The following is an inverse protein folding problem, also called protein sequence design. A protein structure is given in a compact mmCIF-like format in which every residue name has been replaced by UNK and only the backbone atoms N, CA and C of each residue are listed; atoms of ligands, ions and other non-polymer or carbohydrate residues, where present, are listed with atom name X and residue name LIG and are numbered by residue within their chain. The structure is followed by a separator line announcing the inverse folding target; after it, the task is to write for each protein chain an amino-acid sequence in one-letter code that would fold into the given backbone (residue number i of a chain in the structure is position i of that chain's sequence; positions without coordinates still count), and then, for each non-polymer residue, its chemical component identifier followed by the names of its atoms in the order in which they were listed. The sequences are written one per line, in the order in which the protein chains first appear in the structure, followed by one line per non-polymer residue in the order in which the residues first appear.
data_IF_658726681794
#
_entry.id   IF_658726681794
#
_cell.length_a   1.000
_cell.length_b   1.000
_cell.length_c   1.000
_cell.angle_alpha   90.00
_cell.angle_beta   90.00
_cell.angle_gamma   90.00
#
_symmetry.space_group_name_H-M   'P 1'
#
loop_
_entity.id
_entity.type
_entity.pdbx_description
1 polymer ?
#
# COMPACT_ATOMS: atom_id res chain seq x y z
N UNK A 1 9.30 20.60 -17.93
CA UNK A 1 10.07 22.10 -18.17
C UNK A 1 11.41 21.16 -17.96
N UNK A 2 12.31 21.22 -19.32
CA UNK A 2 13.13 20.99 -19.37
C UNK A 2 14.48 21.89 -18.89
N UNK A 3 15.91 21.93 -18.18
CA UNK A 3 16.83 22.51 -18.73
C UNK A 3 17.86 21.72 -17.76
N UNK A 4 18.75 21.32 -18.26
CA UNK A 4 20.42 21.63 -18.12
C UNK A 4 21.67 21.31 -16.69
N UNK A 5 22.76 20.98 -17.11
CA UNK A 5 23.76 20.21 -16.37
C UNK A 5 24.93 20.90 -17.07
N UNK A 6 26.07 21.44 -16.22
CA UNK A 6 27.14 21.10 -16.26
C UNK A 6 28.13 22.47 -15.71
N UNK A 7 29.85 21.67 -15.52
CA UNK A 7 30.86 22.78 -15.00
C UNK A 7 31.04 22.35 -13.60
N UNK A 8 32.03 21.54 -13.23
CA UNK A 8 33.33 21.61 -13.87
C UNK A 8 34.30 22.15 -13.34
N UNK A 9 36.02 21.63 -13.55
CA UNK A 9 37.44 22.03 -13.31
C UNK A 9 37.53 22.85 -11.96
N UNK A 10 38.45 22.91 -11.02
CA UNK A 10 39.76 23.13 -11.30
C UNK A 10 40.55 21.63 -10.82
N UNK A 11 42.19 21.52 -11.30
CA UNK A 11 42.74 20.35 -11.32
C UNK A 11 44.38 20.66 -11.09
N UNK A 12 45.55 19.94 -10.75
CA UNK A 12 46.58 19.78 -10.74
C UNK A 12 47.78 20.49 -9.61
N UNK A 13 48.06 19.70 -9.26
CA UNK A 13 50.08 19.52 -8.98
C UNK A 13 50.04 18.02 -8.42
N UNK A 14 51.30 16.96 -9.18
CA UNK A 14 52.95 17.64 -8.92
C UNK A 14 53.15 16.97 -8.00
N UNK A 15 53.95 15.66 -8.00
CA UNK A 15 54.82 14.61 -9.09
C UNK A 15 54.56 13.58 -8.48
N UNK A 16 55.43 12.24 -8.54
CA UNK A 16 57.08 11.77 -9.27
C UNK A 16 56.95 10.61 -9.85
N UNK A 17 58.34 10.12 -10.54
CA UNK A 17 58.96 8.91 -10.84
C UNK A 17 60.36 8.58 -10.74
N UNK A 18 61.06 7.39 -11.18
CA UNK A 18 60.81 6.61 -11.66
C UNK A 18 61.14 5.04 -11.43
N UNK A 19 60.66 3.83 -11.50
CA UNK A 19 61.17 2.97 -11.85
C UNK A 19 61.94 1.90 -11.54
N UNK A 20 62.52 0.40 -11.79
CA UNK A 20 61.71 -0.39 -12.49
C UNK A 20 62.27 -2.16 -11.58
N UNK A 21 61.64 -2.80 -11.95
CA UNK A 21 61.59 -4.47 -12.13
C UNK A 21 60.47 -5.30 -12.31
N UNK A 22 59.56 -6.52 -13.09
CA UNK A 22 60.48 -7.00 -13.42
C UNK A 22 60.25 -8.55 -14.08
N UNK A 23 59.28 -8.81 -15.18
CA UNK A 23 57.95 -9.72 -14.91
C UNK A 23 56.74 -9.75 -14.01
N UNK A 24 55.84 -10.79 -13.98
CA UNK A 24 55.63 -11.92 -14.55
C UNK A 24 53.96 -11.72 -15.44
N UNK A 25 54.00 -12.29 -16.48
CA UNK A 25 52.85 -12.35 -17.15
C UNK A 25 51.33 -13.08 -16.23
N UNK A 26 50.49 -12.39 -16.07
CA UNK A 26 49.22 -13.16 -15.91
C UNK A 26 48.20 -12.22 -16.46
N UNK A 27 47.14 -12.81 -17.49
CA UNK A 27 46.04 -12.21 -18.54
C UNK A 27 44.84 -12.46 -16.86
N UNK A 28 44.83 -11.23 -16.06
CA UNK A 28 43.39 -11.09 -15.54
C UNK A 28 42.44 -10.97 -16.20
N UNK A 29 41.29 -11.96 -16.01
CA UNK A 29 40.14 -12.08 -16.16
C UNK A 29 39.52 -10.83 -15.85
N UNK A 30 38.34 -10.32 -16.91
CA UNK A 30 37.72 -8.85 -16.76
C UNK A 30 37.31 -9.34 -15.41
N UNK A 31 37.18 -8.35 -14.29
CA UNK A 31 36.23 -8.33 -13.30
C UNK A 31 35.28 -7.53 -13.12
N UNK A 32 34.17 -8.21 -13.62
CA UNK A 32 32.57 -7.50 -13.95
C UNK A 32 31.81 -7.45 -12.94
N UNK A 33 32.65 -6.74 -12.00
CA UNK A 33 32.07 -6.32 -10.54
C UNK A 33 31.10 -5.07 -10.78
N UNK A 34 30.13 -5.55 -11.67
CA UNK A 34 29.41 -4.38 -12.53
C UNK A 34 27.89 -4.72 -12.26
N UNK A 35 27.19 -3.68 -11.14
CA UNK A 35 25.86 -3.54 -10.86
C UNK A 35 25.34 -4.99 -10.22
N UNK A 36 25.56 -6.09 -9.40
CA UNK A 36 24.03 -6.53 -8.57
C UNK A 36 23.04 -5.95 -8.11
N UNK A 37 23.13 -4.35 -8.09
CA UNK A 37 22.27 -3.90 -7.55
C UNK A 37 20.67 -4.06 -7.92
N UNK A 38 20.60 -4.25 -8.88
CA UNK A 38 19.45 -4.77 -9.59
C UNK A 38 19.48 -6.14 -9.57
N UNK A 39 19.86 -7.43 -8.99
CA UNK A 39 19.40 -8.07 -8.40
C UNK A 39 18.83 -8.14 -6.54
N UNK A 40 19.52 -7.48 -6.10
CA UNK A 40 19.85 -7.00 -4.80
C UNK A 40 18.09 -6.94 -4.50
N UNK A 41 17.62 -5.24 -5.39
CA UNK A 41 16.37 -4.87 -5.21
C UNK A 41 15.29 -5.78 -5.21
N UNK A 42 14.98 -6.17 -6.67
CA UNK A 42 13.75 -7.24 -6.43
C UNK A 42 13.77 -8.39 -5.84
N UNK A 43 15.62 -8.83 -5.24
CA UNK A 43 15.19 -9.91 -3.45
C UNK A 43 14.74 -9.34 -2.57
N UNK A 44 15.22 -8.00 -1.94
CA UNK A 44 15.00 -7.14 -1.44
C UNK A 44 13.46 -6.59 -1.28
N UNK A 45 12.76 -6.31 -2.40
CA UNK A 45 11.34 -5.86 -2.21
C UNK A 45 10.54 -7.10 -2.64
N UNK A 46 10.97 -8.43 -2.69
CA UNK A 46 10.20 -10.07 -3.11
C UNK A 46 10.14 -10.13 -1.00
N UNK A 47 11.68 -9.62 -0.60
CA UNK A 47 11.53 -10.14 1.25
C UNK A 47 10.58 -9.29 1.69
N UNK A 48 10.45 -8.55 1.47
CA UNK A 48 9.57 -7.30 2.02
C UNK A 48 7.82 -8.05 1.73
N UNK A 49 7.45 -8.16 0.71
CA UNK A 49 6.67 -8.32 0.50
C UNK A 49 6.09 -9.55 0.70
N UNK A 50 7.02 -11.04 0.99
CA UNK A 50 6.73 -11.74 1.84
C UNK A 50 6.60 -11.47 3.12
N UNK A 51 7.68 -10.85 3.94
CA UNK A 51 6.83 -10.24 5.07
C UNK A 51 5.83 -9.57 5.25
N UNK A 52 5.28 -8.52 4.63
CA UNK A 52 4.53 -7.99 4.91
C UNK A 52 2.76 -9.21 4.55
N UNK A 53 3.02 -9.67 3.56
CA UNK A 53 1.98 -10.92 2.98
C UNK A 53 1.98 -11.77 4.73
N UNK A 54 2.92 -12.25 5.18
CA UNK A 54 2.69 -13.32 6.51
C UNK A 54 1.86 -12.39 7.64
N UNK A 55 2.90 -11.00 7.48
CA UNK A 55 1.84 -10.27 8.60
C UNK A 55 1.16 -9.78 8.91
N UNK A 56 0.02 -9.69 7.29
CA UNK A 56 -1.20 -9.32 7.22
C UNK A 56 -1.66 -10.92 7.57
N UNK A 57 -1.37 -11.84 6.98
CA UNK A 57 -1.97 -13.38 7.69
C UNK A 57 -1.88 -13.66 9.06
N UNK A 58 -0.91 -12.65 10.14
CA UNK A 58 -1.25 -12.92 11.22
C UNK A 58 -2.01 -11.92 12.01
N UNK A 59 -2.08 -10.88 11.56
CA UNK A 59 -2.77 -9.46 11.87
C UNK A 59 -4.38 -9.97 11.64
N UNK A 60 -4.45 -10.98 10.12
CA UNK A 60 -6.28 -11.09 9.97
C UNK A 60 -6.95 -12.18 11.04
N UNK A 61 -5.54 -13.28 11.75
CA UNK A 61 -5.98 -14.16 12.88
C UNK A 61 -6.08 -13.76 14.18
N UNK A 62 -5.04 -12.93 14.32
CA UNK A 62 -4.84 -12.13 16.21
C UNK A 62 -5.47 -11.09 16.31
N UNK A 63 -5.63 -10.21 15.25
CA UNK A 63 -5.70 -8.87 15.68
C UNK A 63 -4.30 -7.94 15.20
N UNK A 64 -4.45 -6.41 15.60
CA UNK A 64 -2.97 -5.64 15.18
C UNK A 64 -2.40 -5.85 17.03
N UNK A 65 -2.91 -6.02 17.83
CA UNK A 65 -1.81 -5.76 19.11
C UNK A 65 -1.31 -6.97 19.42
N UNK A 66 -1.83 -8.22 19.34
CA UNK A 66 -1.68 -9.78 19.58
C UNK A 66 -0.24 -10.83 19.10
N UNK A 67 0.53 -9.33 17.68
CA UNK A 67 1.21 -10.60 17.39
C UNK A 67 2.85 -9.90 17.32
N UNK A 68 3.66 -10.93 17.35
CA UNK A 68 4.97 -10.13 17.99
C UNK A 68 6.05 -10.77 16.49
N UNK A 69 7.05 -9.86 16.78
CA UNK A 69 8.52 -9.72 15.63
C UNK A 69 8.99 -10.99 15.27
N UNK A 70 9.07 -11.75 16.77
CA UNK A 70 9.85 -13.36 16.59
C UNK A 70 8.68 -14.05 16.03
N UNK A 71 7.18 -13.85 16.33
CA UNK A 71 6.66 -14.92 15.93
C UNK A 71 6.18 -14.78 14.17
N UNK A 72 6.62 -13.68 13.71
CA UNK A 72 6.38 -13.39 12.25
C UNK A 72 7.77 -13.44 11.45
N UNK A 73 9.36 -13.42 12.60
CA UNK A 73 10.49 -13.71 11.57
C UNK A 73 9.75 -15.29 11.56
N UNK A 74 9.88 -16.12 12.85
CA UNK A 74 9.81 -17.25 12.86
C UNK A 74 8.70 -18.21 11.13
N UNK A 75 7.53 -17.22 11.19
CA UNK A 75 6.12 -17.90 10.13
C UNK A 75 7.28 -17.71 8.40
N UNK A 76 7.88 -16.80 8.24
CA UNK A 76 8.91 -16.62 7.34
C UNK A 76 9.99 -17.05 7.26
N UNK A 77 10.51 -17.91 8.15
CA UNK A 77 11.92 -17.99 8.66
C UNK A 77 12.90 -17.84 8.18
N UNK A 78 12.77 -16.17 8.88
CA UNK A 78 14.20 -15.68 9.45
C UNK A 78 14.91 -15.32 10.02
N UNK A 79 15.15 -14.16 10.89
CA UNK A 79 15.85 -13.87 12.03
C UNK A 79 15.13 -12.38 12.00
N UNK A 80 14.86 -11.92 12.97
CA UNK A 80 13.84 -11.09 13.86
C UNK A 80 15.04 -9.55 13.04
N UNK A 81 16.18 -9.86 13.06
CA UNK A 81 17.16 -8.63 12.21
C UNK A 81 17.00 -8.67 10.96
N UNK A 82 16.31 -9.75 10.04
CA UNK A 82 15.99 -9.50 9.06
C UNK A 82 14.39 -8.84 8.64
N UNK A 83 13.85 -9.26 9.55
CA UNK A 83 12.33 -8.08 10.07
C UNK A 83 12.74 -6.53 9.79
N UNK A 84 13.69 -6.30 11.01
CA UNK A 84 14.19 -4.94 10.96
C UNK A 84 14.79 -3.90 9.60
N UNK A 85 14.96 -4.97 9.34
CA UNK A 85 16.00 -4.66 8.10
C UNK A 85 15.20 -4.44 5.97
N UNK A 86 13.99 -5.55 6.54
CA UNK A 86 13.39 -5.65 5.28
C UNK A 86 12.47 -4.82 5.32
N UNK A 87 11.52 -4.90 6.41
CA UNK A 87 9.86 -3.93 6.95
C UNK A 87 9.79 -3.07 8.49
N UNK A 88 11.26 -3.00 8.99
CA UNK A 88 11.10 -2.30 9.83
C UNK A 88 10.07 -2.42 11.26
N UNK A 89 10.20 -1.92 12.13
CA UNK A 89 9.34 -2.55 13.38
C UNK A 89 7.95 -2.39 13.31
N UNK A 90 7.05 -3.04 14.38
CA UNK A 90 5.65 -3.29 14.07
C UNK A 90 4.94 -2.70 13.82
N UNK A 91 4.85 -1.35 14.11
CA UNK A 91 4.14 -0.14 13.85
C UNK A 91 3.96 -0.33 12.12
N UNK A 92 5.66 0.28 11.48
CA UNK A 92 5.96 0.56 10.52
C UNK A 92 5.00 -0.58 9.54
N UNK A 93 5.02 -2.20 10.16
CA UNK A 93 4.37 -3.71 9.36
C UNK A 93 3.24 -3.48 9.43
N UNK A 94 2.63 -3.18 10.40
CA UNK A 94 1.05 -3.06 10.55
C UNK A 94 0.73 -1.50 9.35
N UNK A 95 0.93 -0.12 9.53
CA UNK A 95 0.96 0.48 8.36
C UNK A 95 0.62 0.17 7.17
N UNK A 96 2.14 -0.29 7.07
CA UNK A 96 2.62 -0.64 5.35
C UNK A 96 1.46 -1.96 4.76
N UNK A 97 1.04 -3.20 6.28
CA UNK A 97 -0.46 -3.66 5.80
C UNK A 97 -1.37 -3.26 5.47
N UNK A 98 -1.73 -2.04 6.29
CA UNK A 98 -3.05 -1.24 5.87
C UNK A 98 -2.94 -0.33 4.99
N UNK A 99 -2.05 0.10 4.48
CA UNK A 99 -1.65 0.68 3.01
C UNK A 99 -2.20 -0.19 1.92
N UNK A 100 -1.57 -1.49 1.97
CA UNK A 100 -1.48 -2.41 1.07
C UNK A 100 -2.77 -3.00 0.72
N UNK A 101 -3.48 -2.98 1.82
CA UNK A 101 -4.82 -3.80 2.00
C UNK A 101 -5.74 -2.59 1.66
N UNK A 102 -5.90 -1.00 1.57
CA UNK A 102 -6.47 -0.10 0.94
C UNK A 102 -6.54 0.08 -0.55
N UNK A 103 -4.95 0.08 -0.67
CA UNK A 103 -4.88 0.00 -2.47
C UNK A 103 -5.79 -1.23 -2.92
N UNK A 104 -5.31 -2.86 -2.28
CA UNK A 104 -5.96 -3.92 -3.06
C UNK A 104 -7.54 -3.62 -3.37
N UNK A 105 -8.59 -3.20 -2.20
CA UNK A 105 -9.73 -2.42 -2.01
C UNK A 105 -9.92 -1.41 -3.72
N UNK A 106 -9.26 -0.48 -3.02
CA UNK A 106 -9.13 0.50 -4.56
C UNK A 106 -8.95 -0.18 -5.68
N UNK A 107 -8.07 -0.53 -6.31
CA UNK A 107 -7.51 -1.45 -7.61
C UNK A 107 -9.12 -2.59 -7.91
N UNK A 108 -9.67 -3.22 -6.80
CA UNK A 108 -10.66 -4.00 -6.82
C UNK A 108 -12.16 -3.31 -7.61
N UNK A 109 -11.94 -1.70 -6.94
CA UNK A 109 -12.90 -1.37 -7.59
C UNK A 109 -12.69 -0.39 -8.65
N UNK A 110 -11.55 -0.03 -8.61
CA UNK A 110 -11.67 0.86 -9.92
C UNK A 110 -11.59 -0.20 -11.45
N UNK A 111 -11.08 -1.51 -11.61
CA UNK A 111 -10.99 -2.27 -12.19
C UNK A 111 -12.84 -3.00 -12.50
N UNK A 112 -13.76 -2.84 -11.47
CA UNK A 112 -14.69 -2.54 -11.46
C UNK A 112 -15.77 -1.87 -12.38
N UNK A 113 -15.20 -0.38 -12.05
CA UNK A 113 -16.12 0.33 -12.67
C UNK A 113 -15.20 0.88 -13.89
N UNK A 114 -14.42 0.81 -14.48
CA UNK A 114 -13.52 1.25 -15.53
C UNK A 114 -14.55 1.82 -16.80
N UNK A 115 -15.34 0.72 -17.28
CA UNK A 115 -16.13 0.77 -17.93
C UNK A 115 -17.17 1.62 -17.57
N UNK A 116 -17.97 1.77 -16.63
CA UNK A 116 -18.77 2.39 -15.96
C UNK A 116 -18.95 4.04 -15.88
N UNK A 117 -20.25 4.73 -16.13
CA UNK A 117 -20.30 6.13 -15.79
C UNK A 117 -21.92 6.34 -15.24
N UNK A 118 -22.21 7.45 -14.61
CA UNK A 118 -23.14 7.72 -13.90
C UNK A 118 -23.46 6.52 -12.75
N UNK A 119 -25.33 6.81 -12.48
CA UNK A 119 -25.62 6.07 -11.43
C UNK A 119 -24.59 4.68 -11.33
N UNK A 120 -24.23 3.84 -12.64
CA UNK A 120 -24.70 2.41 -12.11
C UNK A 120 -23.07 2.25 -11.76
N UNK A 121 -22.21 3.22 -11.84
CA UNK A 121 -20.57 3.18 -11.37
C UNK A 121 -20.99 3.79 -9.96
N UNK A 122 -21.60 4.49 -9.47
CA UNK A 122 -21.65 4.48 -8.04
C UNK A 122 -21.99 3.40 -7.21
N UNK A 123 -23.12 2.65 -7.85
CA UNK A 123 -24.11 1.32 -7.66
C UNK A 123 -22.83 -0.17 -7.48
N UNK A 124 -21.68 0.19 -8.17
CA UNK A 124 -20.90 -1.00 -8.21
C UNK A 124 -19.65 -0.50 -7.22
N UNK A 125 -19.53 0.55 -7.39
CA UNK A 125 -18.16 1.09 -6.53
C UNK A 125 -18.82 0.52 -5.01
N UNK A 126 -19.61 1.17 -4.75
CA UNK A 126 -19.80 1.20 -3.34
C UNK A 126 -20.38 -0.56 -2.86
N UNK A 127 -21.04 -1.28 -3.87
CA UNK A 127 -20.89 -2.65 -4.11
C UNK A 127 -19.55 -3.49 -3.32
N UNK A 128 -18.89 -2.95 -4.63
CA UNK A 128 -17.59 -3.56 -4.39
C UNK A 128 -16.81 -3.42 -3.02
N UNK A 129 -16.42 -2.44 -2.29
CA UNK A 129 -16.12 -2.03 -1.57
C UNK A 129 -16.80 -2.44 -0.30
N UNK A 130 -17.96 -2.47 -0.24
CA UNK A 130 -19.09 -3.09 0.53
C UNK A 130 -18.46 -4.85 1.16
N UNK A 131 -18.55 -5.12 -0.35
CA UNK A 131 -18.18 -6.42 -0.25
C UNK A 131 -16.72 -6.87 0.20
N UNK A 132 -15.21 -6.18 -0.01
CA UNK A 132 -14.37 -6.26 0.25
C UNK A 132 -14.08 -6.00 1.64
N UNK A 133 -14.80 -4.68 1.94
CA UNK A 133 -14.70 -4.58 3.68
C UNK A 133 -14.96 -5.41 4.85
N UNK A 134 -16.22 -6.31 4.59
CA UNK A 134 -16.88 -7.10 5.29
C UNK A 134 -16.33 -8.59 5.11
N UNK A 135 -15.53 -8.92 3.87
CA UNK A 135 -14.79 -10.39 3.76
C UNK A 135 -13.27 -10.38 3.98
N UNK A 136 -12.58 -9.00 3.84
CA UNK A 136 -11.18 -8.89 4.80
C UNK A 136 -11.47 -8.76 6.45
N UNK A 137 -10.78 -10.34 6.76
CA UNK A 137 -10.65 -10.59 8.17
C UNK A 137 -9.40 -9.38 8.86
N UNK A 138 -8.85 -8.79 8.06
CA UNK A 138 -7.85 -7.64 8.69
C UNK A 138 -8.71 -6.44 9.41
N UNK A 139 -9.62 -5.87 8.05
CA UNK A 139 -10.75 -4.80 8.40
C UNK A 139 -11.24 -5.16 9.65
N UNK A 140 -11.88 -6.80 9.78
CA UNK A 140 -12.60 -7.24 10.79
C UNK A 140 -11.98 -6.76 12.12
N UNK A 141 -10.93 -7.39 12.55
CA UNK A 141 -10.16 -7.31 13.58
C UNK A 141 -9.48 -5.77 14.00
N UNK A 142 -9.26 -4.59 12.79
CA UNK A 142 -9.54 -3.20 12.48
C UNK A 142 -10.72 -2.79 13.62
N UNK A 143 -11.74 -2.96 13.38
CA UNK A 143 -12.70 -2.68 14.31
C UNK A 143 -12.78 -3.36 15.40
N UNK A 144 -12.18 -4.80 15.66
CA UNK A 144 -12.36 -4.82 17.06
C UNK A 144 -11.53 -4.33 18.16
N UNK A 145 -10.45 -3.47 17.50
CA UNK A 145 -9.33 -3.08 17.95
C UNK A 145 -9.73 -2.44 19.43
N UNK A 146 -9.33 -2.57 20.65
CA UNK A 146 -9.38 -1.39 21.37
C UNK A 146 -8.48 -0.32 21.31
N UNK A 147 -7.21 -0.72 20.74
CA UNK A 147 -6.59 0.37 20.61
C UNK A 147 -7.10 1.63 19.44
N UNK A 148 -7.24 3.04 20.28
CA UNK A 148 -8.14 4.18 19.55
C UNK A 148 -7.78 4.27 18.01
N UNK A 149 -6.24 4.12 18.13
CA UNK A 149 -5.34 4.76 17.13
C UNK A 149 -6.05 4.12 15.51
N UNK A 150 -5.87 2.28 16.26
CA UNK A 150 -6.27 1.81 15.51
C UNK A 150 -7.87 2.20 14.14
N UNK A 151 -8.67 2.42 15.37
CA UNK A 151 -10.29 2.55 14.89
C UNK A 151 -10.22 4.12 14.13
N UNK A 152 -9.19 5.05 14.62
CA UNK A 152 -9.73 6.29 14.26
C UNK A 152 -8.66 6.74 12.84
N UNK A 153 -7.90 5.91 12.23
CA UNK A 153 -7.47 6.00 10.95
C UNK A 153 -8.34 5.77 9.92
N UNK A 154 -9.32 5.23 9.82
CA UNK A 154 -10.49 4.94 8.96
C UNK A 154 -11.32 6.54 9.24
N UNK A 155 -11.44 7.37 9.77
CA UNK A 155 -11.82 8.47 9.99
C UNK A 155 -11.63 9.48 9.50
N UNK A 156 -9.85 9.24 9.41
CA UNK A 156 -9.50 10.72 9.13
C UNK A 156 -8.02 10.49 8.20
N UNK A 157 -8.22 9.39 7.55
CA UNK A 157 -7.26 8.98 6.61
C UNK A 157 -7.22 10.04 4.89
N UNK A 158 -6.00 10.86 4.93
CA UNK A 158 -6.16 11.24 3.71
C UNK A 158 -6.91 10.47 2.41
N UNK A 159 -5.79 9.17 2.60
CA UNK A 159 -5.66 7.92 1.70
C UNK A 159 -7.06 7.37 1.12
N UNK A 160 -8.03 7.55 2.30
CA UNK A 160 -9.56 7.01 2.30
C UNK A 160 -10.34 8.72 1.99
N UNK A 161 -10.54 9.75 2.25
CA UNK A 161 -10.79 10.33 1.28
C UNK A 161 -10.15 10.61 -0.51
N UNK A 162 -8.83 10.49 -0.50
CA UNK A 162 -8.97 10.61 -2.12
C UNK A 162 -8.80 9.63 -2.58
N UNK A 163 -9.43 8.28 -2.56
CA UNK A 163 -9.94 7.09 -3.09
C UNK A 163 -11.23 7.53 -3.09
N UNK A 164 -12.18 8.13 -2.23
CA UNK A 164 -13.33 8.40 -2.65
C UNK A 164 -13.19 9.70 -3.46
N UNK A 165 -12.33 10.58 -3.59
CA UNK A 165 -12.78 11.66 -4.58
C UNK A 165 -12.25 11.21 -5.80
N UNK A 166 -11.55 9.76 -6.11
CA UNK A 166 -11.26 9.20 -6.78
C UNK A 166 -12.63 8.59 -7.66
N UNK A 167 -13.11 7.70 -6.82
CA UNK A 167 -14.40 6.73 -7.18
C UNK A 167 -15.65 7.71 -7.84
N UNK A 168 -15.90 8.86 -6.85
CA UNK A 168 -16.89 10.31 -7.19
C UNK A 168 -16.80 10.71 -8.70
N UNK A 169 -15.54 11.10 -8.71
CA UNK A 169 -14.78 11.08 -10.41
C UNK A 169 -14.21 12.68 -10.46
N UNK A 170 -13.35 12.94 -11.45
CA UNK A 170 -12.27 13.94 -10.99
C UNK A 170 -13.07 15.62 -11.44
N UNK A 171 -14.04 15.65 -12.14
CA UNK A 171 -14.64 17.02 -11.97
C UNK A 171 -15.16 17.30 -11.05
N UNK A 172 -15.33 16.51 -9.93
CA UNK A 172 -16.07 16.72 -8.59
C UNK A 172 -15.16 16.89 -7.49
N UNK A 173 -14.45 18.02 -7.52
CA UNK A 173 -13.61 17.90 -6.50
C UNK A 173 -14.39 18.68 -5.14
N UNK A 174 -15.35 18.30 -5.02
CA UNK A 174 -16.66 18.48 -3.56
C UNK A 174 -15.55 17.43 -2.63
N UNK A 175 -14.68 18.19 -1.65
CA UNK A 175 -14.53 17.62 -0.96
C UNK A 175 -15.47 17.11 0.65
N UNK A 176 -16.47 17.83 0.37
CA UNK A 176 -18.05 17.42 1.45
C UNK A 176 -18.75 16.29 0.92
N UNK A 177 -18.76 15.85 -0.76
CA UNK A 177 -19.67 15.14 -1.37
C UNK A 177 -18.64 13.95 -0.91
N UNK A 178 -17.13 14.04 -0.90
CA UNK A 178 -16.25 12.72 -0.91
C UNK A 178 -16.53 12.63 0.89
N UNK A 179 -16.35 13.61 1.57
CA UNK A 179 -16.47 13.42 2.75
C UNK A 179 -17.81 12.13 3.41
N UNK A 180 -18.87 13.29 2.93
CA UNK A 180 -20.46 12.29 2.92
C UNK A 180 -20.61 11.00 2.37
N UNK A 181 -19.53 10.61 1.06
CA UNK A 181 -19.38 9.28 0.73
C UNK A 181 -18.60 8.21 1.65
N UNK A 182 -18.00 8.51 1.94
CA UNK A 182 -17.20 7.59 2.84
C UNK A 182 -17.74 7.87 4.66
N UNK A 183 -18.41 8.86 4.43
CA UNK A 183 -19.53 8.21 6.26
C UNK A 183 -20.68 7.49 5.97
N UNK A 184 -21.08 7.17 4.38
CA UNK A 184 -22.33 6.67 3.66
C UNK A 184 -21.75 5.33 3.59
N UNK A 185 -20.56 4.91 3.12
CA UNK A 185 -20.06 3.58 3.14
C UNK A 185 -19.35 3.04 4.52
N UNK A 186 -19.23 3.89 5.09
CA UNK A 186 -18.79 3.61 6.89
C UNK A 186 -20.33 3.37 7.61
N UNK A 187 -20.97 3.98 6.97
CA UNK A 187 -22.36 4.05 7.58
C UNK A 187 -22.91 2.41 7.54
N UNK A 188 -22.94 2.19 6.36
CA UNK A 188 -23.92 0.87 5.57
C UNK A 188 -22.92 -0.27 5.94
N UNK A 189 -21.56 -0.21 5.92
CA UNK A 189 -20.43 -1.35 6.63
C UNK A 189 -20.65 -1.55 8.45
N UNK A 190 -21.14 -0.43 8.83
CA UNK A 190 -21.42 -1.29 10.34
C UNK A 190 -22.72 -1.42 11.11
N UNK A 191 -23.54 -0.41 9.91
CA UNK A 191 -24.94 -0.99 10.08
C UNK A 191 -25.65 -1.80 9.02
N UNK A 192 -25.05 -2.97 8.60
CA UNK A 192 -25.80 -3.38 7.56
C UNK A 192 -27.02 -3.92 7.43
N UNK A 193 -27.40 -3.62 6.14
CA UNK A 193 -29.34 -4.22 6.32
C UNK A 193 -29.44 -5.29 6.75
N UNK A 194 -30.47 -5.65 7.16
CA UNK A 194 -30.96 -7.52 7.65
C UNK A 194 -31.26 -8.36 6.71
N UNK A 195 -31.99 -7.13 5.55
CA UNK A 195 -32.75 -8.07 4.04
C UNK A 195 -31.89 -7.97 3.13
N UNK A 196 -31.84 -9.22 2.57
CA UNK A 196 -30.91 -9.45 1.32
C UNK A 196 -31.39 -8.66 0.12
N UNK A 197 -30.73 -7.89 -0.55
CA UNK A 197 -31.18 -6.51 -1.56
C UNK A 197 -31.51 -5.44 -0.97
N UNK A 198 -31.84 -4.97 -0.04
CA UNK A 198 -32.46 -3.81 0.49
C UNK A 198 -31.18 -2.76 0.60
N UNK A 199 -29.85 -3.47 1.05
CA UNK A 199 -29.19 -2.16 1.02
C UNK A 199 -28.63 -2.31 -0.85
N UNK A 200 -28.66 -3.21 -1.84
CA UNK A 200 -28.55 -2.61 -2.95
C UNK A 200 -29.66 -1.42 -3.44
N UNK A 201 -30.99 -2.10 -2.94
CA UNK A 201 -31.99 -0.69 -3.25
C UNK A 201 -31.30 0.81 -2.25
N UNK A 202 -31.24 0.84 -1.03
CA UNK A 202 -30.34 2.01 -0.23
C UNK A 202 -29.37 3.21 -1.23
N UNK A 203 -28.43 1.86 -1.86
CA UNK A 203 -27.61 2.75 -2.62
C UNK A 203 -28.02 3.27 -3.99
N UNK A 204 -29.06 2.46 -4.92
CA UNK A 204 -29.73 2.70 -5.84
C UNK A 204 -30.98 3.81 -5.66
N UNK A 205 -31.26 4.21 -4.29
CA UNK A 205 -32.08 5.35 -4.32
C UNK A 205 -31.26 6.21 -3.83
N UNK A 206 -30.60 5.94 -3.35
CA UNK A 206 -30.05 7.47 -2.38
C UNK A 206 -28.49 8.20 -2.34
N UNK A 207 -28.11 6.85 -2.68
CA UNK A 207 -26.07 7.15 -3.24
C UNK A 207 -26.51 7.87 -4.61
N UNK A 208 -26.72 6.79 -5.65
CA UNK A 208 -26.54 7.13 -7.09
C UNK A 208 -26.95 8.74 -7.31
N UNK A 209 -28.29 9.34 -7.47
CA UNK A 209 -28.74 10.30 -7.61
C UNK A 209 -27.90 11.72 -6.93
N UNK A 210 -27.63 11.41 -5.35
CA UNK A 210 -26.75 12.11 -5.23
C UNK A 210 -25.50 12.69 -5.58
N UNK A 211 -24.48 11.54 -6.38
CA UNK A 211 -23.79 11.78 -6.80
C UNK A 211 -23.22 11.76 -8.51
N UNK A 212 -24.51 11.56 -9.28
CA UNK A 212 -24.83 11.16 -10.92
C UNK A 212 -25.73 12.57 -11.05
N UNK A 213 -24.89 13.81 -10.74
CA UNK A 213 -25.83 15.18 -11.01
C UNK A 213 -24.38 16.26 -11.08
#
# INVERSE_FOLDING_TARGET
MLILRLGESINSHSENSPKPTRGVEHRKALEVTGNDWLLEQPRAAAATERILQAAASLIGRRGFDDFSIHELAASVHCSPATIYRHAGGKAAICEAVVVRLSSRIVNAVDDAICDLTGHERIVVAVSVALHHLRTEHIVQQLLRSSNPKNRRWIETSPIVTGIATSMIGSDRHDEAAAQWFVRAVLALWHWPASVPGTEREIIERFLGPALSA
#
